data_IF_954474026799
#
_entry.id   IF_954474026799
#
_cell.length_a   1.000
_cell.length_b   1.000
_cell.length_c   1.000
_cell.angle_alpha   90.00
_cell.angle_beta   90.00
_cell.angle_gamma   90.00
#
_symmetry.space_group_name_H-M   'P 1'
#
loop_
_entity.id
_entity.type
_entity.pdbx_description
1 polymer ?
#
# COMPACT_ATOMS: atom_id res chain seq x y z
N UNK A 1 20.07 14.81 -37.21
CA UNK A 1 19.14 13.97 -37.80
C UNK A 1 19.19 12.75 -37.58
N UNK A 2 20.55 11.82 -37.53
CA UNK A 2 20.77 10.76 -37.01
C UNK A 2 20.07 10.13 -35.56
N UNK A 3 20.22 11.22 -34.22
CA UNK A 3 19.91 10.92 -32.97
C UNK A 3 17.84 10.35 -33.29
N UNK A 4 17.66 11.12 -33.54
CA UNK A 4 16.10 10.81 -33.79
C UNK A 4 15.28 9.62 -34.02
N UNK A 5 15.92 9.00 -35.08
CA UNK A 5 15.45 8.01 -35.67
C UNK A 5 15.87 6.70 -35.16
N UNK A 6 17.39 6.55 -34.57
CA UNK A 6 17.59 5.80 -33.59
C UNK A 6 16.50 5.78 -32.23
N UNK A 7 16.43 6.75 -31.75
CA UNK A 7 15.51 7.43 -30.16
C UNK A 7 14.12 6.20 -30.99
N UNK A 8 13.68 7.02 -31.88
CA UNK A 8 12.17 5.97 -32.62
C UNK A 8 12.20 4.92 -32.90
N UNK A 9 13.43 3.82 -33.27
CA UNK A 9 13.87 2.80 -33.54
C UNK A 9 13.68 1.78 -32.00
N UNK A 10 14.35 2.63 -30.64
CA UNK A 10 14.15 1.90 -30.03
C UNK A 10 12.58 2.06 -29.29
N UNK A 11 11.95 3.22 -29.23
CA UNK A 11 10.78 3.20 -29.11
C UNK A 11 10.03 1.85 -29.65
N UNK A 12 9.79 2.06 -31.00
CA UNK A 12 9.36 0.80 -31.25
C UNK A 12 9.67 -0.71 -31.05
N UNK A 13 11.11 -0.87 -30.28
CA UNK A 13 11.44 -2.14 -29.81
C UNK A 13 10.41 -2.35 -28.51
N UNK A 14 10.60 -1.48 -27.32
CA UNK A 14 10.24 -1.14 -26.29
C UNK A 14 8.60 -1.45 -26.68
N UNK A 15 8.20 -0.88 -27.59
CA UNK A 15 6.09 -0.96 -28.33
C UNK A 15 6.26 -2.58 -28.41
N UNK A 16 7.13 -3.35 -28.95
CA UNK A 16 7.36 -4.53 -29.23
C UNK A 16 7.22 -5.67 -28.41
N UNK A 17 8.12 -4.93 -26.84
CA UNK A 17 8.12 -6.16 -26.04
C UNK A 17 7.00 -5.84 -24.82
N UNK A 18 6.23 -4.74 -25.09
CA UNK A 18 5.16 -4.34 -23.96
C UNK A 18 4.22 -5.37 -24.83
N UNK A 19 3.84 -5.05 -26.21
CA UNK A 19 2.48 -5.94 -27.03
C UNK A 19 3.49 -7.82 -26.89
N UNK A 20 4.52 -7.74 -26.23
CA UNK A 20 4.83 -9.27 -26.08
C UNK A 20 4.42 -9.83 -24.93
N UNK A 21 4.17 -8.97 -23.85
CA UNK A 21 4.15 -8.98 -22.61
C UNK A 21 2.32 -8.71 -22.48
N UNK A 22 2.21 -8.51 -23.02
CA UNK A 22 0.41 -8.02 -23.28
C UNK A 22 0.04 -9.56 -23.60
N UNK A 23 0.90 -9.99 -24.74
CA UNK A 23 -0.12 -11.22 -25.30
C UNK A 23 1.11 -12.35 -24.73
N UNK A 24 1.90 -12.18 -23.81
CA UNK A 24 2.07 -13.37 -22.82
C UNK A 24 1.17 -13.94 -21.85
N UNK A 25 0.71 -12.15 -21.42
CA UNK A 25 -0.82 -11.94 -20.29
C UNK A 25 -1.73 -12.86 -20.48
N UNK A 26 -1.67 -12.54 -22.32
CA UNK A 26 -3.46 -12.96 -22.53
C UNK A 26 -2.97 -14.35 -23.51
N UNK A 27 -2.03 -14.79 -23.64
CA UNK A 27 -1.41 -16.35 -23.92
C UNK A 27 -1.55 -17.48 -22.50
N UNK A 28 -1.23 -16.84 -21.53
CA UNK A 28 -1.69 -17.23 -20.11
C UNK A 28 -3.12 -17.34 -19.92
N UNK A 29 -3.94 -16.70 -20.43
CA UNK A 29 -5.68 -16.54 -20.27
C UNK A 29 -5.96 -16.97 -21.83
N UNK A 30 -5.62 -17.58 -22.56
CA UNK A 30 -6.42 -18.51 -23.83
C UNK A 30 -5.77 -19.78 -24.26
N UNK A 31 -5.48 -20.37 -23.02
CA UNK A 31 -5.32 -21.91 -23.15
C UNK A 31 -6.43 -22.84 -22.74
N UNK A 32 -7.52 -22.61 -23.79
CA UNK A 32 -8.67 -22.66 -23.68
C UNK A 32 -9.68 -22.53 -24.55
N UNK A 33 -9.64 -23.38 -25.90
CA UNK A 33 -10.26 -23.62 -27.04
C UNK A 33 -11.24 -23.98 -26.59
N UNK A 34 -12.86 -23.53 -26.70
CA UNK A 34 -14.25 -23.89 -27.18
C UNK A 34 -15.28 -23.37 -27.78
N UNK A 35 -15.17 -22.69 -28.90
CA UNK A 35 -16.91 -22.70 -29.59
C UNK A 35 -18.17 -21.61 -29.35
N UNK A 36 -17.85 -20.85 -30.58
CA UNK A 36 -19.37 -19.91 -30.52
C UNK A 36 -19.86 -20.34 -30.92
N UNK A 37 -21.24 -20.18 -30.57
CA UNK A 37 -22.95 -20.38 -30.83
C UNK A 37 -23.54 -19.22 -30.16
N UNK A 38 -24.25 -18.21 -31.24
CA UNK A 38 -24.39 -17.35 -30.36
C UNK A 38 -26.27 -17.28 -30.64
N UNK A 39 -26.81 -16.88 -29.87
CA UNK A 39 -28.26 -15.85 -30.06
C UNK A 39 -28.31 -15.07 -28.93
N UNK A 40 -29.32 -13.86 -29.07
CA UNK A 40 -29.68 -12.84 -28.45
C UNK A 40 -30.95 -12.86 -27.79
N UNK A 41 -30.92 -12.25 -26.65
CA UNK A 41 -31.62 -10.94 -26.17
C UNK A 41 -32.35 -10.85 -24.51
N UNK A 42 -32.29 -9.94 -24.55
CA UNK A 42 -32.67 -8.46 -23.28
C UNK A 42 -32.31 -9.25 -21.90
N UNK A 43 -32.64 -8.30 -21.18
CA UNK A 43 -32.40 -7.92 -19.30
C UNK A 43 -33.67 -8.64 -18.44
N UNK A 44 -33.02 -9.70 -18.21
CA UNK A 44 -33.23 -9.64 -16.85
C UNK A 44 -32.90 -10.68 -15.89
N UNK A 45 -32.40 -11.06 -14.61
CA UNK A 45 -31.78 -11.76 -13.75
C UNK A 45 -32.04 -13.39 -13.88
N UNK A 46 -30.55 -13.60 -14.45
CA UNK A 46 -30.51 -15.00 -14.93
C UNK A 46 -29.27 -15.53 -14.13
N UNK A 47 -29.47 -16.30 -13.49
CA UNK A 47 -28.18 -17.14 -12.89
C UNK A 47 -28.01 -18.06 -13.81
N UNK A 48 -27.21 -17.92 -14.91
CA UNK A 48 -26.38 -18.74 -15.67
C UNK A 48 -26.64 -20.21 -15.02
N UNK A 49 -27.36 -21.09 -15.95
CA UNK A 49 -27.57 -22.43 -15.44
C UNK A 49 -26.52 -23.34 -16.28
N UNK A 50 -25.09 -23.02 -15.58
CA UNK A 50 -24.00 -23.65 -15.54
C UNK A 50 -24.48 -25.20 -14.50
N UNK A 51 -24.87 -26.65 -15.44
CA UNK A 51 -25.10 -27.35 -14.84
C UNK A 51 -23.64 -27.65 -13.71
N UNK A 52 -23.40 -27.89 -12.71
CA UNK A 52 -22.17 -28.91 -12.25
C UNK A 52 -22.25 -29.98 -11.91
N UNK A 53 -21.20 -30.59 -12.57
CA UNK A 53 -20.75 -31.77 -12.44
C UNK A 53 -20.80 -32.76 -11.23
N UNK A 54 -22.10 -33.48 -11.32
CA UNK A 54 -21.69 -34.17 -9.95
C UNK A 54 -20.69 -34.60 -9.54
N UNK A 55 -20.64 -34.39 -7.87
CA UNK A 55 -19.77 -34.78 -7.52
C UNK A 55 -19.78 -36.63 -6.75
N UNK A 56 -21.35 -36.56 -6.96
CA UNK A 56 -22.23 -37.91 -6.28
C UNK A 56 -21.73 -37.74 -4.53
N UNK A 57 -22.08 -36.40 -3.55
CA UNK A 57 -21.85 -35.71 -2.57
C UNK A 57 -23.05 -35.31 -2.28
N UNK A 58 -23.60 -35.17 -0.89
CA UNK A 58 -24.19 -34.67 -0.73
C UNK A 58 -24.48 -32.77 -0.92
N UNK A 59 -23.12 -32.97 -1.68
CA UNK A 59 -22.93 -31.26 -2.20
C UNK A 59 -23.48 -30.86 -3.38
N UNK A 60 -24.15 -32.09 -4.02
CA UNK A 60 -24.86 -31.87 -5.43
C UNK A 60 -26.23 -31.64 -5.11
N UNK A 61 -26.44 -31.99 -3.63
CA UNK A 61 -27.94 -31.53 -3.22
C UNK A 61 -28.24 -29.77 -2.79
N UNK A 62 -27.21 -29.44 -2.76
CA UNK A 62 -27.16 -27.61 -2.54
C UNK A 62 -27.97 -27.10 -3.32
N UNK A 63 -28.86 -26.27 -3.23
CA UNK A 63 -28.79 -24.98 -4.53
C UNK A 63 -27.17 -24.10 -4.25
N UNK A 64 -27.30 -23.84 -5.48
CA UNK A 64 -26.25 -23.23 -6.07
C UNK A 64 -25.91 -21.99 -5.24
N UNK A 65 -27.17 -21.20 -4.69
CA UNK A 65 -26.56 -19.93 -3.91
C UNK A 65 -26.11 -20.66 -2.24
N UNK A 66 -26.45 -21.41 -1.73
CA UNK A 66 -26.04 -21.95 -0.75
C UNK A 66 -24.61 -22.36 -1.07
N UNK A 67 -24.48 -22.90 -1.78
CA UNK A 67 -22.93 -23.32 -2.16
C UNK A 67 -22.30 -22.25 -2.40
N UNK A 68 -22.44 -20.97 -2.79
CA UNK A 68 -21.89 -19.46 -3.12
C UNK A 68 -21.75 -18.91 -1.43
N UNK A 69 -23.18 -19.14 -0.71
CA UNK A 69 -22.84 -18.63 0.73
C UNK A 69 -21.52 -19.09 1.45
N UNK A 70 -21.86 -20.48 1.22
CA UNK A 70 -20.50 -21.11 2.26
C UNK A 70 -19.57 -21.35 1.71
N UNK A 71 -19.42 -21.30 -0.04
CA UNK A 71 -17.71 -20.54 -0.17
C UNK A 71 -17.19 -19.50 -0.05
N UNK A 72 -18.20 -18.64 0.01
CA UNK A 72 -18.16 -16.90 0.86
C UNK A 72 -17.67 -17.01 1.97
N UNK A 73 -17.75 -17.88 3.46
CA UNK A 73 -17.62 -18.63 4.49
C UNK A 73 -16.13 -18.56 4.86
N UNK A 74 -15.59 -19.16 3.66
CA UNK A 74 -14.39 -19.54 3.60
C UNK A 74 -12.72 -18.81 3.80
N UNK A 75 -12.14 -18.83 4.14
CA UNK A 75 -10.78 -17.76 3.68
C UNK A 75 -10.36 -17.55 2.51
N UNK A 76 -9.65 -16.90 2.05
CA UNK A 76 -9.35 -16.12 1.01
C UNK A 76 -8.22 -17.33 0.66
N UNK A 77 -7.32 -17.88 1.56
CA UNK A 77 -6.10 -19.06 0.77
C UNK A 77 -7.13 -20.85 1.04
N UNK A 78 -8.42 -20.44 1.30
CA UNK A 78 -8.82 -21.81 1.49
C UNK A 78 -9.69 -22.48 -0.43
N UNK A 79 -10.03 -20.93 -0.54
CA UNK A 79 -10.33 -20.98 -2.43
C UNK A 79 -9.99 -21.80 -3.57
N UNK A 80 -8.56 -21.51 -3.39
CA UNK A 80 -7.46 -22.21 -4.33
C UNK A 80 -7.75 -23.63 -3.76
N UNK A 81 -7.34 -24.27 -3.06
CA UNK A 81 -6.90 -26.07 -2.31
C UNK A 81 -8.78 -26.21 -3.08
N UNK A 82 -9.93 -25.60 -2.62
CA UNK A 82 -11.30 -26.12 -2.76
C UNK A 82 -11.77 -26.30 -4.26
N UNK A 83 -10.95 -25.40 -5.42
CA UNK A 83 -10.95 -25.66 -6.87
C UNK A 83 -9.90 -26.86 -7.04
N UNK A 84 -9.09 -27.25 -6.26
CA UNK A 84 -8.50 -28.69 -6.26
C UNK A 84 -9.18 -30.04 -6.32
N UNK A 85 -10.54 -30.20 -5.10
CA UNK A 85 -10.88 -30.95 -4.13
C UNK A 85 -11.78 -31.72 -5.17
N UNK A 86 -12.91 -31.37 -6.14
CA UNK A 86 -13.15 -32.53 -7.11
C UNK A 86 -13.67 -31.12 -8.42
N UNK A 87 -14.18 -31.45 -9.76
CA UNK A 87 -14.60 -30.77 -10.62
C UNK A 87 -15.78 -30.17 -10.58
N UNK A 88 -16.77 -30.63 -9.51
CA UNK A 88 -17.77 -29.74 -8.90
C UNK A 88 -17.76 -28.58 -8.59
N UNK A 89 -16.82 -28.42 -7.87
CA UNK A 89 -15.97 -27.37 -7.08
C UNK A 89 -14.92 -26.11 -7.34
N UNK A 90 -14.21 -26.60 -8.26
CA UNK A 90 -13.75 -26.28 -9.42
C UNK A 90 -14.50 -25.37 -10.44
N UNK A 91 -15.83 -26.25 -10.95
CA UNK A 91 -17.05 -25.56 -11.46
C UNK A 91 -17.76 -23.93 -10.94
N UNK A 92 -18.21 -24.59 -9.83
CA UNK A 92 -18.82 -23.46 -8.60
C UNK A 92 -17.79 -22.44 -8.91
N UNK A 93 -16.69 -22.25 -8.10
CA UNK A 93 -15.75 -21.34 -8.02
C UNK A 93 -15.20 -20.73 -9.20
N UNK A 94 -15.23 -21.41 -10.26
CA UNK A 94 -14.99 -20.34 -11.28
C UNK A 94 -16.46 -20.22 -11.98
N UNK A 95 -16.99 -20.17 -12.00
CA UNK A 95 -18.47 -19.80 -12.79
C UNK A 95 -19.21 -18.84 -11.75
N UNK A 96 -19.05 -18.95 -10.69
CA UNK A 96 -19.65 -18.19 -9.92
C UNK A 96 -18.42 -17.05 -8.71
N UNK A 97 -17.45 -17.42 -9.16
CA UNK A 97 -16.17 -16.41 -9.20
C UNK A 97 -17.10 -14.87 -8.25
N UNK A 98 -17.52 -13.96 -9.09
CA UNK A 98 -17.53 -12.81 -8.58
C UNK A 98 -18.78 -12.72 -7.62
N UNK A 99 -19.80 -13.85 -7.49
CA UNK A 99 -21.26 -13.99 -6.63
C UNK A 99 -20.39 -14.01 -5.13
N UNK A 100 -19.69 -15.36 -5.36
CA UNK A 100 -18.70 -15.74 -3.76
C UNK A 100 -17.96 -14.57 -3.65
N UNK A 101 -17.37 -13.58 -4.29
CA UNK A 101 -16.35 -12.51 -3.57
C UNK A 101 -17.33 -11.52 -3.37
N UNK A 102 -18.56 -11.60 -3.70
CA UNK A 102 -19.01 -10.04 -2.88
C UNK A 102 -19.88 -10.33 -2.12
N UNK A 103 -19.90 -11.75 -2.03
CA UNK A 103 -20.84 -12.46 -0.56
C UNK A 103 -19.98 -12.41 0.43
N UNK A 104 -18.78 -12.79 0.06
CA UNK A 104 -17.77 -12.84 1.17
C UNK A 104 -17.58 -11.23 1.62
N UNK A 105 -17.21 -9.99 1.14
CA UNK A 105 -17.26 -8.85 1.23
C UNK A 105 -18.34 -8.46 1.88
N UNK A 106 -20.05 -8.54 1.69
CA UNK A 106 -21.15 -8.53 2.30
C UNK A 106 -20.82 -8.76 3.35
N UNK A 107 -20.63 -9.89 4.01
CA UNK A 107 -20.41 -10.25 5.17
C UNK A 107 -19.26 -9.92 6.22
N UNK A 108 -18.97 -9.62 5.13
CA UNK A 108 -17.11 -8.67 5.99
C UNK A 108 -17.42 -7.30 6.08
N UNK A 109 -18.45 -6.65 5.16
CA UNK A 109 -18.78 -5.02 5.31
C UNK A 109 -20.37 -4.50 5.73
N UNK A 110 -20.44 -5.16 6.62
CA UNK A 110 -21.92 -5.38 7.38
C UNK A 110 -23.17 -5.48 6.22
N UNK A 111 -23.20 -5.83 5.60
CA UNK A 111 -24.36 -6.18 4.49
C UNK A 111 -23.94 -5.47 2.91
N UNK A 112 -22.80 -4.08 3.28
CA UNK A 112 -22.58 -3.36 1.60
C UNK A 112 -21.51 -3.74 1.31
N UNK A 113 -21.72 -3.40 0.26
CA UNK A 113 -20.22 -3.41 -1.39
C UNK A 113 -19.51 -2.22 -1.52
N UNK A 114 -18.11 -2.58 -1.37
CA UNK A 114 -17.26 -1.55 -1.23
C UNK A 114 -17.78 -0.22 -2.83
N UNK A 115 -17.93 0.91 -2.25
CA UNK A 115 -17.92 1.95 -3.17
C UNK A 115 -16.66 3.25 -2.55
N UNK A 116 -16.30 4.07 -3.66
CA UNK A 116 -15.69 4.85 -3.57
C UNK A 116 -15.74 5.68 -2.36
N UNK A 117 -14.44 6.15 -1.71
CA UNK A 117 -14.62 6.71 -0.46
C UNK A 117 -15.22 8.40 -0.55
N UNK A 118 -16.39 8.13 -0.15
CA UNK A 118 -17.18 9.76 -0.03
C UNK A 118 -16.98 10.58 0.90
N UNK A 119 -16.94 11.58 1.01
CA UNK A 119 -16.39 12.82 2.17
C UNK A 119 -17.41 12.19 3.35
N UNK A 120 -18.37 11.72 3.27
CA UNK A 120 -19.40 11.52 4.94
C UNK A 120 -19.17 10.51 5.49
N UNK A 121 -18.31 9.08 4.80
CA UNK A 121 -18.08 8.38 6.08
C UNK A 121 -16.82 8.50 6.85
N UNK A 122 -17.27 8.24 8.21
CA UNK A 122 -16.62 8.14 9.53
C UNK A 122 -16.09 6.65 9.67
N UNK A 123 -14.57 6.08 9.26
CA UNK A 123 -14.41 5.07 9.61
C UNK A 123 -13.84 4.56 11.36
N UNK A 124 -14.29 3.79 12.20
CA UNK A 124 -13.85 3.34 13.77
C UNK A 124 -12.71 3.12 14.19
N UNK A 125 -11.95 3.21 13.21
CA UNK A 125 -10.69 2.39 13.65
C UNK A 125 -10.44 1.27 14.15
N UNK A 126 -11.78 0.90 13.99
CA UNK A 126 -11.81 -0.84 14.69
C UNK A 126 -11.13 -1.76 13.64
N UNK A 127 -10.56 -2.88 14.09
CA UNK A 127 -9.69 -3.83 13.22
C UNK A 127 -11.03 -4.67 12.05
N UNK A 128 -12.07 -4.57 12.99
CA UNK A 128 -13.52 -5.32 12.40
C UNK A 128 -13.73 -4.13 10.82
N UNK A 129 -13.53 -3.06 10.63
CA UNK A 129 -13.85 -2.24 9.54
C UNK A 129 -12.28 -2.47 8.70
N UNK A 130 -11.37 -3.16 9.41
CA UNK A 130 -10.07 -3.61 8.29
C UNK A 130 -10.56 -3.58 6.44
N UNK A 131 -11.42 -4.17 6.68
CA UNK A 131 -11.95 -4.49 5.37
C UNK A 131 -13.04 -4.05 4.64
N UNK A 132 -13.45 -3.02 5.51
CA UNK A 132 -14.20 -1.71 5.14
C UNK A 132 -13.51 -0.81 4.48
N UNK A 133 -12.48 -0.46 5.30
CA UNK A 133 -11.70 0.79 4.96
C UNK A 133 -11.07 -0.29 4.23
N UNK A 134 -10.29 -1.13 3.66
CA UNK A 134 -8.94 -1.41 2.67
C UNK A 134 -9.89 -1.67 1.41
N UNK A 135 -11.27 -2.19 1.47
CA UNK A 135 -11.93 -2.20 -0.12
C UNK A 135 -12.67 -0.82 -0.41
N UNK A 136 -12.95 0.22 0.19
CA UNK A 136 -13.03 1.34 -0.24
C UNK A 136 -12.11 1.98 -0.57
N UNK A 137 -10.75 2.18 -0.15
CA UNK A 137 -9.79 2.78 -0.45
C UNK A 137 -8.86 1.97 -1.69
N UNK A 138 -9.50 0.70 -2.23
CA UNK A 138 -8.50 0.29 -2.94
C UNK A 138 -10.16 -0.73 -3.75
N UNK A 139 -10.72 -0.01 -4.42
CA UNK A 139 -11.73 -0.88 -4.70
C UNK A 139 -11.27 -1.60 -6.19
N UNK A 140 -12.02 -2.91 -6.34
CA UNK A 140 -12.24 -3.61 -7.35
C UNK A 140 -12.36 -2.31 -8.97
N UNK A 141 -11.17 -3.09 -9.67
CA UNK A 141 -11.10 -2.77 -10.90
C UNK A 141 -12.73 -2.85 -12.36
N UNK A 142 -13.36 -1.78 -12.34
CA UNK A 142 -14.38 -1.40 -13.84
C UNK A 142 -14.28 -2.65 -14.62
N UNK A 143 -15.55 -2.85 -15.23
CA UNK A 143 -15.65 -4.03 -16.00
C UNK A 143 -15.91 -3.02 -17.66
N UNK A 144 -15.72 -2.99 -18.48
CA UNK A 144 -15.86 -2.30 -19.78
C UNK A 144 -17.49 -2.64 -19.96
N UNK A 145 -18.28 -2.83 -19.69
CA UNK A 145 -19.90 -3.38 -19.36
C UNK A 145 -20.18 -2.20 -18.77
N UNK A 146 -19.18 -1.63 -17.64
CA UNK A 146 -19.58 -0.93 -16.61
C UNK A 146 -19.93 -1.95 -15.29
N UNK A 147 -19.68 -1.38 -13.86
CA UNK A 147 -19.65 -2.18 -12.27
C UNK A 147 -18.31 -2.38 -12.29
N UNK A 148 -18.51 -3.35 -11.00
CA UNK A 148 -17.06 -3.56 -10.28
C UNK A 148 -16.79 -5.19 -10.71
N UNK A 149 -15.48 -5.25 -10.66
CA UNK A 149 -15.05 -6.62 -11.35
C UNK A 149 -14.44 -7.11 -9.80
N UNK A 150 -15.72 -7.76 -8.96
CA UNK A 150 -14.79 -8.66 -7.74
C UNK A 150 -14.67 -10.09 -8.20
N UNK A 151 -13.20 -10.38 -8.08
CA UNK A 151 -12.46 -11.65 -8.28
C UNK A 151 -12.08 -12.05 -6.87
N UNK A 152 -11.13 -13.45 -7.08
CA UNK A 152 -10.84 -13.99 -6.18
C UNK A 152 -9.10 -12.87 -5.61
N UNK A 153 -8.48 -12.72 -6.91
CA UNK A 153 -7.38 -12.06 -6.75
C UNK A 153 -7.60 -10.46 -6.08
N UNK A 154 -9.00 -9.68 -6.56
CA UNK A 154 -9.10 -8.62 -5.41
C UNK A 154 -8.99 -8.85 -4.31
N UNK A 155 -9.63 -9.64 -3.85
CA UNK A 155 -10.46 -10.41 -2.17
C UNK A 155 -8.93 -10.81 -1.52
N UNK A 156 -7.92 -11.53 -2.23
CA UNK A 156 -6.86 -11.37 -1.77
C UNK A 156 -5.90 -10.29 -1.83
N UNK A 157 -5.90 -9.64 -2.87
CA UNK A 157 -5.03 -8.43 -2.56
C UNK A 157 -5.53 -7.40 -1.52
N UNK A 158 -6.84 -7.60 -1.17
CA UNK A 158 -7.32 -6.49 0.06
C UNK A 158 -6.29 -7.78 1.65
N UNK A 159 -6.30 -8.82 1.64
CA UNK A 159 -5.94 -9.76 2.81
C UNK A 159 -4.31 -9.24 2.99
N UNK A 160 -4.11 -9.34 1.35
CA UNK A 160 -2.33 -9.08 1.58
C UNK A 160 -2.05 -7.60 2.09
N UNK A 161 -2.61 -6.87 1.42
CA UNK A 161 -2.45 -5.21 2.27
C UNK A 161 -2.82 -4.99 4.07
N UNK A 162 -3.66 -5.77 4.17
CA UNK A 162 -3.71 -5.96 5.54
C UNK A 162 -2.63 -6.75 6.06
N UNK A 163 -2.21 -7.74 5.11
CA UNK A 163 -1.09 -8.53 6.07
C UNK A 163 -0.02 -7.78 6.43
N UNK A 164 0.19 -6.91 5.25
CA UNK A 164 1.65 -6.43 4.80
C UNK A 164 1.79 -4.99 6.40
N UNK A 165 0.66 -4.06 5.90
CA UNK A 165 0.46 -3.03 6.93
C UNK A 165 0.59 -3.51 8.05
N UNK A 166 -0.32 -4.34 8.42
CA UNK A 166 -0.33 -5.04 10.01
C UNK A 166 0.85 -5.25 10.53
N UNK A 167 1.90 -6.34 9.94
CA UNK A 167 3.07 -6.89 10.30
C UNK A 167 4.22 -5.56 10.03
N UNK A 168 4.22 -4.52 9.56
CA UNK A 168 4.78 -3.11 9.45
C UNK A 168 4.50 -2.53 10.53
N UNK A 169 3.35 -2.12 11.07
CA UNK A 169 2.67 -1.72 11.96
C UNK A 169 3.62 -2.29 13.39
N UNK A 170 3.37 -3.60 13.08
CA UNK A 170 4.52 -4.49 14.56
C UNK A 170 5.31 -4.22 14.40
N UNK A 171 6.30 -4.06 13.74
CA UNK A 171 7.91 -4.08 13.68
C UNK A 171 7.38 -2.58 14.32
N UNK A 172 6.90 -1.63 13.54
CA UNK A 172 7.61 0.32 14.12
C UNK A 172 7.15 -0.09 15.71
N UNK A 173 5.93 -0.83 15.96
CA UNK A 173 5.17 -0.37 17.40
C UNK A 173 6.66 -1.45 18.23
N UNK A 174 7.25 -2.27 18.07
CA UNK A 174 8.33 -3.31 18.88
C UNK A 174 9.05 -2.13 18.83
N UNK A 175 9.88 -1.49 17.46
CA UNK A 175 10.99 0.01 17.75
C UNK A 175 10.60 0.64 18.77
N UNK A 176 9.21 1.18 18.18
CA UNK A 176 8.56 2.26 19.20
C UNK A 176 8.96 2.38 21.17
N UNK A 177 8.51 0.75 21.34
CA UNK A 177 8.45 0.59 22.99
C UNK A 177 9.76 0.28 23.24
N UNK A 178 10.93 -0.17 22.23
CA UNK A 178 12.26 -1.00 22.33
C UNK A 178 12.60 1.10 22.65
N UNK A 179 12.74 1.84 21.86
CA UNK A 179 13.19 3.03 21.98
C UNK A 179 12.53 3.94 23.11
N UNK A 180 11.43 3.42 23.33
CA UNK A 180 10.71 3.93 24.99
C UNK A 180 11.59 3.43 26.32
N UNK A 181 11.61 2.22 26.10
CA UNK A 181 12.08 1.58 27.13
C UNK A 181 13.60 1.96 27.46
N UNK A 182 14.26 2.37 26.51
CA UNK A 182 15.79 2.71 26.39
C UNK A 182 15.89 3.88 26.76
N UNK A 183 15.18 5.25 26.35
CA UNK A 183 15.27 6.90 26.84
C UNK A 183 14.74 6.61 27.85
N UNK A 184 13.57 6.20 29.04
CA UNK A 184 12.87 6.18 29.99
C UNK A 184 13.01 5.21 30.83
N UNK A 185 14.55 4.92 30.80
CA UNK A 185 15.27 3.53 32.10
C UNK A 185 14.99 3.67 33.37
N UNK A 186 15.01 5.78 33.79
CA UNK A 186 14.50 5.67 35.20
C UNK A 186 13.55 5.82 35.50
N UNK A 187 12.49 6.21 34.71
CA UNK A 187 11.10 5.88 34.92
C UNK A 187 10.68 4.48 34.71
N UNK A 188 11.08 3.23 33.95
CA UNK A 188 10.47 2.19 33.94
C UNK A 188 11.35 1.17 35.01
N UNK A 189 12.39 1.90 35.79
CA UNK A 189 12.86 1.18 37.00
C UNK A 189 12.12 1.45 38.44
N UNK A 190 11.32 2.55 38.13
CA UNK A 190 10.22 3.32 39.98
C UNK A 190 9.57 2.79 39.04
N UNK A 191 8.94 3.18 38.13
CA UNK A 191 7.29 2.59 37.90
C UNK A 191 6.90 1.22 37.94
N UNK A 192 7.71 0.13 37.09
CA UNK A 192 7.63 -0.97 36.84
C UNK A 192 8.73 -2.12 37.40
N UNK A 193 9.25 -1.91 38.75
CA UNK A 193 10.28 -2.64 39.57
C UNK A 193 10.29 -4.39 39.01
N UNK A 194 9.80 -4.69 38.33
CA UNK A 194 10.04 -6.14 38.14
C UNK A 194 9.92 -6.21 36.79
N UNK A 195 10.84 -7.29 36.31
CA UNK A 195 10.59 -8.05 34.66
C UNK A 195 9.67 -8.12 34.19
N UNK A 196 8.25 -8.95 34.97
CA UNK A 196 6.95 -9.36 34.17
C UNK A 196 6.83 -8.29 34.21
N UNK A 197 6.34 -7.10 35.09
CA UNK A 197 5.82 -5.71 34.69
C UNK A 197 6.22 -4.80 33.63
N UNK A 198 7.43 -4.70 33.55
CA UNK A 198 8.10 -4.68 32.33
C UNK A 198 7.91 -4.60 30.94
N UNK A 199 7.60 -6.89 31.06
CA UNK A 199 7.29 -6.90 29.75
C UNK A 199 5.78 -6.61 29.32
N UNK A 200 4.75 -6.84 30.66
CA UNK A 200 3.53 -6.69 30.24
C UNK A 200 3.26 -5.35 29.89
N UNK A 201 4.05 -4.15 30.66
CA UNK A 201 3.90 -2.75 29.98
C UNK A 201 4.42 -2.65 28.16
N UNK A 202 5.51 -3.64 27.84
CA UNK A 202 5.79 -3.43 26.44
C UNK A 202 5.00 -4.34 25.93
N UNK A 203 4.31 -5.32 26.05
CA UNK A 203 3.41 -5.98 25.11
C UNK A 203 1.97 -5.92 24.93
N UNK A 204 1.75 -4.51 26.20
CA UNK A 204 0.44 -4.09 26.18
C UNK A 204 0.72 -2.66 25.22
N UNK A 205 1.71 -2.06 25.20
CA UNK A 205 2.15 -0.81 24.41
C UNK A 205 2.24 -1.32 22.84
N UNK A 206 3.10 -2.55 22.78
CA UNK A 206 2.98 -3.20 21.42
C UNK A 206 2.26 -3.15 20.31
N UNK A 207 1.09 -3.96 21.43
CA UNK A 207 -0.48 -4.15 21.18
C UNK A 207 -1.59 -3.18 20.83
N UNK A 208 -1.51 -2.14 21.27
CA UNK A 208 -1.89 -0.81 21.36
C UNK A 208 -1.30 0.24 20.40
N UNK A 209 -0.19 0.09 20.13
CA UNK A 209 0.29 1.32 19.18
C UNK A 209 -0.05 0.22 17.81
N UNK A 210 0.67 -1.11 17.69
CA UNK A 210 -0.13 -1.57 16.51
C UNK A 210 -1.69 -1.44 16.05
N UNK A 211 -2.48 -1.74 16.84
CA UNK A 211 -3.69 -1.45 16.83
C UNK A 211 -4.10 -0.16 16.16
N UNK A 212 -3.12 0.92 17.05
CA UNK A 212 -3.65 2.33 16.31
C UNK A 212 -2.79 2.90 15.11
N UNK A 213 -1.75 2.30 14.58
CA UNK A 213 -1.20 2.31 13.64
C UNK A 213 -1.66 1.34 12.34
N UNK A 214 -2.13 0.37 12.40
CA UNK A 214 -2.87 -0.31 11.39
C UNK A 214 -3.85 0.27 10.32
N UNK A 215 -4.89 0.99 11.26
CA UNK A 215 -5.84 1.52 10.05
C UNK A 215 -4.69 3.12 8.94
N UNK A 216 -4.17 3.76 9.90
CA UNK A 216 -3.20 4.97 9.43
C UNK A 216 -2.26 4.12 8.54
N UNK A 217 -1.79 2.96 8.57
CA UNK A 217 -0.64 2.32 7.54
C UNK A 217 -1.53 2.57 6.08
N UNK A 218 -2.89 1.99 6.07
CA UNK A 218 -3.56 1.93 5.09
C UNK A 218 -3.62 3.28 4.07
N UNK A 219 -3.26 4.09 4.87
CA UNK A 219 -3.63 5.65 3.89
C UNK A 219 -2.53 5.99 3.96
N UNK A 220 -1.38 5.52 4.75
CA UNK A 220 -0.17 5.23 4.10
C UNK A 220 0.53 4.83 2.58
N UNK A 221 0.09 3.23 2.40
CA UNK A 221 -0.33 2.82 1.26
C UNK A 221 -1.06 2.75 0.35
N UNK A 222 -1.86 3.45 0.29
CA UNK A 222 -2.74 4.51 -0.56
C UNK A 222 -2.45 5.21 -1.31
N UNK A 223 -1.58 6.20 -0.69
CA UNK A 223 -0.85 7.46 -1.05
C UNK A 223 0.20 6.72 -1.94
N UNK A 224 1.24 5.75 -1.56
CA UNK A 224 2.26 5.22 -2.22
C UNK A 224 1.83 4.50 -3.01
N UNK A 225 0.46 3.76 -3.53
CA UNK A 225 0.59 2.91 -4.55
C UNK A 225 -0.57 3.83 -5.65
N UNK A 226 -1.15 4.90 -5.29
CA UNK A 226 -1.84 5.77 -5.87
C UNK A 226 -0.93 6.74 -6.60
N UNK A 227 -0.40 7.48 -5.71
CA UNK A 227 1.53 7.90 -6.47
C UNK A 227 2.10 7.31 -7.57
N UNK A 228 2.49 5.82 -7.13
CA UNK A 228 3.22 5.32 -7.96
C UNK A 228 2.32 4.77 -9.30
N UNK A 229 1.31 4.51 -9.30
CA UNK A 229 0.08 4.68 -10.50
C UNK A 229 0.20 5.38 -11.26
N UNK A 230 0.01 6.70 -10.43
CA UNK A 230 -0.42 8.14 -11.36
C UNK A 230 0.85 8.56 -12.05
N UNK A 231 1.84 8.47 -11.26
CA UNK A 231 3.65 8.59 -12.13
C UNK A 231 3.61 7.84 -13.82
N UNK A 232 3.33 6.89 -13.49
CA UNK A 232 3.38 5.48 -14.37
C UNK A 232 2.15 5.94 -15.76
N UNK A 233 0.91 6.66 -15.51
CA UNK A 233 0.11 7.03 -16.12
C UNK A 233 0.46 8.08 -16.77
N UNK A 234 1.03 9.25 -15.61
CA UNK A 234 1.51 10.61 -16.54
C UNK A 234 3.20 10.13 -17.69
N UNK A 235 3.58 9.08 -16.99
CA UNK A 235 4.94 8.80 -17.88
C UNK A 235 4.94 8.04 -19.37
N UNK A 236 3.20 7.18 -19.29
CA UNK A 236 2.68 6.63 -20.68
C UNK A 236 2.41 7.19 -21.12
N UNK A 237 1.14 8.74 -20.80
CA UNK A 237 0.97 9.97 -21.63
C UNK A 237 2.33 10.78 -22.15
N UNK A 238 3.20 11.42 -21.39
CA UNK A 238 4.21 11.61 -22.08
C UNK A 238 4.48 11.27 -23.07
N UNK A 239 4.71 9.43 -23.27
CA UNK A 239 5.65 8.86 -24.15
C UNK A 239 4.53 9.08 -25.51
N UNK A 240 3.73 9.23 -25.41
CA UNK A 240 2.27 9.54 -26.34
C UNK A 240 2.83 10.57 -27.43
N UNK A 241 2.71 11.21 -26.04
CA UNK A 241 2.68 13.20 -26.42
C UNK A 241 4.52 12.70 -27.50
N UNK A 242 5.23 12.42 -26.95
CA UNK A 242 6.87 12.09 -27.51
C UNK A 242 6.69 11.47 -29.00
N UNK A 243 5.88 10.02 -28.79
CA UNK A 243 5.91 9.79 -30.09
C UNK A 243 5.18 10.52 -30.85
N UNK A 244 4.27 11.32 -30.62
CA UNK A 244 3.71 12.35 -31.60
C UNK A 244 3.68 13.64 -32.18
N UNK A 245 5.60 13.68 -31.71
CA UNK A 245 6.49 14.72 -32.00
C UNK A 245 6.08 16.31 -31.28
N UNK A 246 4.94 16.07 -30.19
CA UNK A 246 4.09 17.14 -29.64
C UNK A 246 5.31 17.82 -28.12
N UNK A 247 6.64 16.38 -27.38
CA UNK A 247 7.31 16.86 -26.47
C UNK A 247 8.42 17.28 -27.43
N UNK A 248 9.28 18.36 -27.04
CA UNK A 248 10.85 18.79 -27.14
C UNK A 248 11.41 17.45 -26.05
N UNK A 249 12.15 16.80 -26.41
CA UNK A 249 13.17 15.66 -25.52
C UNK A 249 13.93 15.82 -25.21
N UNK A 250 14.94 15.80 -23.96
CA UNK A 250 14.64 15.17 -23.01
C UNK A 250 13.79 15.78 -21.70
N UNK A 251 12.60 15.15 -20.88
CA UNK A 251 11.99 16.52 -19.59
C UNK A 251 13.60 16.80 -18.95
N UNK A 252 13.94 17.84 -18.45
CA UNK A 252 15.05 18.31 -17.13
C UNK A 252 14.53 17.78 -15.70
N UNK A 253 15.39 17.19 -15.12
CA UNK A 253 14.91 16.83 -13.35
C UNK A 253 13.80 18.13 -13.04
N UNK A 254 14.33 19.10 -13.31
CA UNK A 254 13.41 20.16 -12.32
C UNK A 254 12.06 20.27 -12.96
N UNK A 255 11.70 20.08 -14.22
CA UNK A 255 10.36 20.29 -14.72
C UNK A 255 9.76 18.79 -14.50
N UNK A 256 10.63 17.51 -14.11
CA UNK A 256 9.75 15.88 -13.69
C UNK A 256 9.49 16.60 -11.93
N UNK A 257 10.05 16.85 -11.57
CA UNK A 257 9.81 17.81 -10.01
C UNK A 257 8.62 18.53 -9.96
N UNK A 258 8.32 19.31 -10.73
CA UNK A 258 6.99 19.99 -10.95
C UNK A 258 5.98 19.37 -11.05
N UNK A 259 5.93 18.78 -12.32
CA UNK A 259 5.08 17.52 -12.61
C UNK A 259 4.67 16.43 -11.71
N UNK A 260 5.92 15.95 -10.78
CA UNK A 260 5.45 14.93 -9.75
C UNK A 260 4.96 15.41 -8.62
N UNK A 261 4.78 16.84 -7.98
CA UNK A 261 4.46 17.80 -7.39
C UNK A 261 2.65 18.25 -7.40
N UNK A 262 2.54 18.28 -8.86
CA UNK A 262 0.99 18.24 -9.53
C UNK A 262 0.33 16.49 -8.89
N UNK A 263 1.01 15.33 -9.52
CA UNK A 263 0.27 14.14 -8.89
C UNK A 263 -0.18 14.17 -7.54
N UNK A 264 0.58 14.77 -6.91
CA UNK A 264 0.95 14.14 -5.36
C UNK A 264 -0.25 15.25 -4.90
N UNK A 265 -0.53 16.42 -5.30
CA UNK A 265 -0.90 17.44 -4.72
C UNK A 265 -2.77 17.09 -5.22
N UNK A 266 -2.96 16.38 -6.52
CA UNK A 266 -4.03 16.10 -6.99
C UNK A 266 -4.59 14.97 -5.86
N UNK A 267 -3.56 13.78 -5.80
CA UNK A 267 -3.77 13.01 -4.53
C UNK A 267 -4.44 13.49 -3.21
N UNK A 268 -3.13 14.01 -2.71
CA UNK A 268 -3.89 15.08 -1.20
C UNK A 268 -5.19 15.43 -1.62
N UNK A 269 -5.59 16.28 -2.91
CA UNK A 269 -6.99 16.77 -2.92
C UNK A 269 -8.36 15.92 -3.21
N UNK A 270 -7.76 14.88 -3.27
CA UNK A 270 -8.75 13.77 -3.12
C UNK A 270 -9.24 12.65 -2.11
N UNK A 271 -10.63 12.33 -2.32
CA UNK A 271 -10.83 11.20 -0.90
C UNK A 271 -9.69 10.04 -0.68
N UNK A 272 -9.26 9.73 0.29
CA UNK A 272 -9.64 10.26 1.68
C UNK A 272 -9.15 11.26 2.27
N UNK A 273 -8.23 11.81 1.26
CA UNK A 273 -7.06 13.07 1.94
C UNK A 273 -8.20 14.50 2.10
N UNK A 274 -9.09 14.10 1.51
CA UNK A 274 -10.32 15.69 1.57
C UNK A 274 -10.58 15.92 2.89
N UNK A 275 -10.73 14.91 3.66
CA UNK A 275 -10.58 14.82 5.48
C UNK A 275 -9.13 15.47 5.96
N UNK A 276 -9.08 16.39 6.48
CA UNK A 276 -8.13 17.54 7.02
C UNK A 276 -8.02 16.09 8.36
N UNK A 277 -8.54 15.21 9.27
CA UNK A 277 -8.35 14.94 10.20
C UNK A 277 -7.71 13.60 9.74
N UNK A 278 -7.38 12.85 8.56
CA UNK A 278 -7.02 11.83 7.82
C UNK A 278 -5.57 12.38 7.61
N UNK A 279 -5.54 13.45 6.88
CA UNK A 279 -4.26 14.34 5.87
C UNK A 279 -2.97 14.07 7.01
N UNK A 280 -3.81 14.91 8.39
CA UNK A 280 -2.66 14.95 9.78
C UNK A 280 -2.15 13.64 10.19
N UNK A 281 -3.41 12.56 10.29
CA UNK A 281 -3.18 11.32 11.47
C UNK A 281 -2.25 10.72 10.21
N UNK A 282 -2.25 10.97 8.89
CA UNK A 282 -1.29 9.86 7.98
C UNK A 282 0.01 10.37 7.54
N UNK A 283 -0.12 12.05 7.93
CA UNK A 283 1.13 12.79 8.20
C UNK A 283 2.35 12.57 9.04
N UNK A 284 1.52 12.36 10.40
CA UNK A 284 2.24 11.73 11.59
C UNK A 284 2.44 10.13 11.43
N UNK A 285 1.83 9.28 10.69
CA UNK A 285 2.21 7.93 10.19
C UNK A 285 3.40 7.74 9.51
N UNK A 286 3.65 9.19 8.33
CA UNK A 286 4.44 9.00 7.43
C UNK A 286 5.52 9.21 8.08
N UNK A 287 5.73 10.45 8.90
CA UNK A 287 7.06 10.89 10.00
C UNK A 287 7.36 10.23 10.80
N UNK A 288 6.75 9.10 11.22
CA UNK A 288 6.58 7.53 11.75
C UNK A 288 7.87 7.28 11.56
N UNK A 289 7.28 6.56 10.07
CA UNK A 289 8.17 5.14 9.41
C UNK A 289 9.33 5.90 8.51
N UNK A 290 9.51 7.36 8.46
CA UNK A 290 10.39 8.05 8.19
C UNK A 290 11.31 8.03 8.94
N UNK A 291 11.06 8.26 10.29
CA UNK A 291 11.80 8.58 11.30
C UNK A 291 13.15 7.05 11.49
N UNK A 292 12.12 6.35 11.53
CA UNK A 292 12.28 4.75 12.30
C UNK A 292 13.51 4.36 10.66
N UNK A 293 13.01 4.60 9.35
CA UNK A 293 14.09 4.40 8.37
C UNK A 293 15.15 4.76 8.64
N UNK A 294 15.56 6.44 9.04
CA UNK A 294 16.82 7.14 8.93
C UNK A 294 17.67 6.87 10.13
N UNK A 295 16.53 6.09 11.17
CA UNK A 295 17.84 6.14 12.70
C UNK A 295 17.92 4.32 12.82
N UNK A 296 18.00 3.37 10.80
CA UNK A 296 18.42 2.25 10.89
C UNK A 296 19.61 2.92 10.15
N UNK A 297 20.03 3.53 9.71
CA UNK A 297 21.32 3.97 9.45
C UNK A 297 22.13 4.43 10.06
N UNK A 298 23.21 4.27 10.22
CA UNK A 298 24.37 5.09 11.03
C UNK A 298 24.41 6.68 10.61
N UNK A 299 24.65 7.31 11.64
CA UNK A 299 24.68 8.89 11.13
C UNK A 299 26.34 8.96 10.47
N UNK A 300 26.72 8.92 9.29
CA UNK A 300 27.97 9.35 8.61
C UNK A 300 27.81 10.79 8.42
N UNK A 301 29.06 11.34 8.77
CA UNK A 301 29.58 12.58 8.86
C UNK A 301 29.62 13.16 7.51
N UNK A 302 28.28 13.41 7.00
CA UNK A 302 27.99 13.88 5.82
C UNK A 302 26.28 14.58 6.14
N UNK A 303 26.07 15.01 4.77
CA UNK A 303 24.23 15.30 4.47
C UNK A 303 23.59 13.98 4.62
N UNK A 304 22.45 13.70 5.36
CA UNK A 304 21.98 12.36 5.57
C UNK A 304 21.36 12.17 4.00
N UNK A 305 22.26 11.45 2.79
CA UNK A 305 21.63 10.97 1.41
C UNK A 305 20.35 9.93 2.00
N UNK A 306 19.06 10.70 1.83
CA UNK A 306 17.57 10.21 2.36
C UNK A 306 17.09 9.52 0.53
N UNK A 307 17.77 9.44 -0.16
CA UNK A 307 17.67 8.86 -1.53
C UNK A 307 17.25 7.59 -1.99
N UNK A 308 17.91 6.57 -1.03
CA UNK A 308 17.52 5.30 -0.91
C UNK A 308 16.23 4.93 -0.24
N UNK A 309 15.69 5.87 0.73
CA UNK A 309 14.62 6.10 1.08
C UNK A 309 13.62 6.54 0.54
N UNK A 310 13.75 7.29 -0.58
CA UNK A 310 13.31 8.18 -1.46
C UNK A 310 12.92 6.90 -2.61
N UNK A 311 14.00 5.73 -3.41
CA UNK A 311 14.00 4.80 -3.81
C UNK A 311 13.10 3.78 -3.11
N UNK A 312 12.63 4.01 -1.89
CA UNK A 312 12.46 2.16 -1.18
C UNK A 312 10.28 2.93 -1.10
N UNK A 313 10.47 4.02 -0.84
CA UNK A 313 8.72 4.41 -0.89
C UNK A 313 8.23 4.69 -2.06
N UNK A 314 8.87 4.55 -3.49
CA UNK A 314 8.03 5.10 -4.82
C UNK A 314 8.45 3.87 -6.17
N UNK A 315 10.11 2.99 -5.85
CA UNK A 315 10.22 2.13 -6.97
C UNK A 315 10.00 1.02 -6.71
N UNK A 316 10.44 0.44 -5.50
CA UNK A 316 10.03 -0.89 -4.52
C UNK A 316 8.53 -0.44 -4.48
N UNK A 317 7.95 -2.35 -4.49
CA UNK A 317 6.90 -2.35 -3.66
C UNK A 317 6.26 -1.63 -2.09
N UNK A 318 5.61 -2.06 -1.61
CA UNK A 318 5.20 -1.68 -0.13
C UNK A 318 5.61 -3.04 0.54
N UNK A 319 5.72 -4.04 0.45
CA UNK A 319 6.46 -5.15 0.69
C UNK A 319 7.65 -5.08 0.94
N UNK A 320 8.59 -4.36 0.66
CA UNK A 320 10.15 -3.81 0.51
C UNK A 320 10.09 -3.52 2.24
N UNK A 321 9.19 -2.69 2.51
CA UNK A 321 9.00 -2.17 3.50
C UNK A 321 9.32 -3.36 5.03
N UNK A 322 8.26 -3.87 4.57
CA UNK A 322 8.30 -4.89 5.60
C UNK A 322 9.48 -6.27 5.64
N UNK A 323 10.04 -6.44 4.29
CA UNK A 323 11.40 -6.95 4.28
C UNK A 323 12.38 -6.00 4.66
N UNK A 324 12.30 -5.42 4.53
CA UNK A 324 13.74 -4.22 5.36
C UNK A 324 13.64 -4.25 7.19
N UNK A 325 12.20 -3.95 7.86
CA UNK A 325 11.95 -4.29 8.41
C UNK A 325 12.31 -5.67 9.38
N UNK A 326 11.78 -6.51 8.81
CA UNK A 326 11.95 -8.16 8.90
C UNK A 326 13.66 -8.37 9.48
N UNK A 327 14.24 -7.56 8.01
CA UNK A 327 15.71 -7.90 7.98
C UNK A 327 16.54 -7.45 8.74
N UNK A 328 16.24 -5.94 9.25
CA UNK A 328 16.26 -5.21 11.07
C UNK A 328 16.41 -5.84 11.90
N UNK A 329 15.18 -6.41 12.26
CA UNK A 329 14.58 -7.10 13.74
C UNK A 329 14.95 -8.24 13.40
N UNK A 330 15.33 -8.93 12.87
CA UNK A 330 15.91 -10.47 12.22
C UNK A 330 14.85 -10.99 13.03
N UNK A 331 13.04 -11.53 12.60
CA UNK A 331 11.76 -11.74 13.21
C UNK A 331 11.81 -13.43 13.47
N UNK A 332 12.76 -13.81 13.56
CA UNK A 332 12.69 -15.46 13.95
C UNK A 332 13.65 -15.99 12.72
N UNK A 333 14.04 -15.70 11.66
CA UNK A 333 15.03 -15.93 10.54
C UNK A 333 16.30 -15.91 10.85
N UNK A 334 17.00 -16.41 9.72
CA UNK A 334 18.55 -15.99 9.67
C UNK A 334 18.87 -14.39 8.87
N UNK A 335 18.90 -13.51 10.40
CA UNK A 335 18.80 -12.14 9.80
C UNK A 335 20.26 -11.84 8.95
N UNK A 336 20.98 -12.44 8.82
CA UNK A 336 21.90 -12.50 7.59
C UNK A 336 21.46 -12.18 6.20
N UNK A 337 20.84 -13.83 6.29
CA UNK A 337 20.00 -14.02 4.90
C UNK A 337 18.59 -12.93 4.75
N UNK A 338 17.90 -12.63 5.66
CA UNK A 338 17.13 -11.99 5.34
C UNK A 338 17.50 -10.43 5.12
N UNK A 339 18.70 -9.67 5.28
CA UNK A 339 19.38 -8.94 4.82
C UNK A 339 20.10 -9.12 3.42
N UNK A 340 20.19 -10.07 3.42
CA UNK A 340 21.14 -10.28 1.72
C UNK A 340 19.73 -10.31 0.69
N UNK A 341 18.82 -11.13 0.95
CA UNK A 341 17.62 -11.17 0.42
C UNK A 341 16.88 -10.04 0.06
N UNK A 342 16.30 -9.48 1.17
CA UNK A 342 16.23 -7.34 0.99
C UNK A 342 16.93 -7.05 -0.11
N UNK A 343 18.57 -7.02 0.23
CA UNK A 343 19.44 -6.13 -0.34
C UNK A 343 19.18 -6.71 -1.65
N UNK A 344 19.26 -8.05 -2.32
CA UNK A 344 19.21 -8.41 -3.48
C UNK A 344 18.19 -7.97 -4.34
N UNK A 345 16.50 -8.26 -3.85
CA UNK A 345 15.70 -7.70 -4.24
C UNK A 345 15.03 -6.39 -4.16
N UNK A 346 15.56 -5.51 -3.96
CA UNK A 346 15.71 -4.13 -3.34
C UNK A 346 16.52 -3.41 -4.97
N UNK A 347 18.06 -3.70 -4.97
CA UNK A 347 18.62 -3.81 -5.91
C UNK A 347 17.90 -4.29 -7.70
N UNK A 348 17.34 -5.14 -7.43
CA UNK A 348 16.47 -5.45 -8.66
C UNK A 348 15.83 -4.75 -8.77
N UNK A 349 14.81 -4.08 -7.69
CA UNK A 349 13.88 -3.32 -7.94
C UNK A 349 14.34 -1.97 -8.57
N UNK A 350 15.24 -1.24 -8.54
CA UNK A 350 15.72 -0.63 -8.48
C UNK A 350 16.61 -0.53 -10.11
N UNK A 351 17.05 -1.51 -10.46
CA UNK A 351 17.75 -2.13 -11.41
C UNK A 351 16.35 -2.05 -12.70
N UNK A 352 15.55 -2.60 -12.29
CA UNK A 352 14.52 -2.85 -13.17
C UNK A 352 13.69 -1.39 -13.74
N UNK A 353 13.68 -0.85 -12.41
CA UNK A 353 13.06 1.02 -12.65
C UNK A 353 14.38 1.41 -13.73
N UNK A 354 15.08 1.36 -13.29
CA UNK A 354 16.34 2.42 -14.42
C UNK A 354 16.59 1.68 -16.20
N UNK A 355 16.17 0.50 -16.13
CA UNK A 355 15.97 -0.11 -17.11
C UNK A 355 14.66 -0.36 -17.86
N UNK A 356 14.06 0.78 -17.20
CA UNK A 356 12.29 1.08 -17.79
C UNK A 356 12.77 2.09 -19.01
N UNK A 357 12.75 1.09 -19.96
CA UNK A 357 13.09 2.08 -21.98
C UNK A 357 12.44 2.93 -22.21
N UNK A 358 10.88 3.03 -21.16
CA UNK A 358 9.98 3.95 -21.42
C UNK A 358 10.79 5.26 -20.67
N UNK A 359 11.16 5.24 -19.13
CA UNK A 359 11.53 6.67 -18.85
C UNK A 359 12.84 7.14 -19.23
N UNK A 360 13.59 6.06 -20.10
CA UNK A 360 14.94 6.97 -20.36
C UNK A 360 14.67 7.84 -21.75
N UNK A 361 13.69 7.27 -22.83
CA UNK A 361 13.45 8.07 -23.76
C UNK A 361 12.52 9.09 -23.18
N UNK A 362 11.77 9.38 -22.04
CA UNK A 362 10.35 10.86 -21.91
C UNK A 362 11.90 12.11 -20.85
N UNK A 363 13.00 10.65 -20.36
CA UNK A 363 12.77 11.63 -19.34
C UNK A 363 14.96 12.02 -19.24
N UNK A 364 15.00 12.97 -19.09
CA UNK A 364 17.06 13.10 -19.04
C UNK A 364 17.25 12.20 -17.80
N UNK A 365 18.25 12.15 -18.54
CA UNK A 365 19.12 10.90 -17.56
C UNK A 365 20.08 11.94 -16.93
N UNK A 366 19.94 11.98 -15.29
CA UNK A 366 20.79 12.79 -13.95
C UNK A 366 21.90 11.69 -13.68
N UNK A 367 23.16 11.65 -14.02
CA UNK A 367 24.14 11.06 -13.29
C UNK A 367 24.16 11.11 -11.82
N UNK A 368 24.47 9.96 -11.04
CA UNK A 368 24.05 9.72 -9.81
C UNK A 368 22.73 10.11 -9.01
N UNK A 369 21.60 9.87 -9.67
CA UNK A 369 19.97 10.13 -9.21
C UNK A 369 19.37 9.79 -8.98
N UNK A 370 18.82 9.03 -7.75
CA UNK A 370 17.96 8.50 -7.28
C UNK A 370 16.72 9.22 -7.59
N UNK A 371 15.34 8.27 -8.34
CA UNK A 371 14.63 9.21 -8.92
C UNK A 371 13.63 10.08 -7.94
N UNK A 372 14.23 10.02 -6.92
CA UNK A 372 13.60 11.45 -5.61
C UNK A 372 15.17 11.44 -5.22
N UNK A 373 15.31 12.94 -4.75
CA UNK A 373 16.70 13.46 -4.02
C UNK A 373 15.99 13.02 -2.70
N UNK A 374 14.67 13.19 -2.20
CA UNK A 374 14.31 13.21 -0.43
C UNK A 374 13.50 12.43 0.16
N UNK A 375 13.67 12.01 0.83
CA UNK A 375 12.24 11.14 1.08
C UNK A 375 11.10 12.54 1.27
N UNK A 376 11.39 14.06 1.56
CA UNK A 376 10.49 14.51 1.79
C UNK A 376 9.63 15.33 0.40
N UNK A 377 10.53 15.10 -0.89
CA UNK A 377 9.88 15.32 -2.18
C UNK A 377 8.78 14.10 -2.33
N UNK A 378 8.49 13.40 -1.85
CA UNK A 378 7.29 12.50 -1.89
C UNK A 378 6.15 12.73 -1.26
N UNK A 379 6.12 12.83 -0.24
CA UNK A 379 4.66 13.68 0.90
C UNK A 379 5.07 14.39 1.54
N UNK A 380 6.26 14.97 2.33
CA UNK A 380 6.33 15.74 2.92
C UNK A 380 6.24 17.16 2.84
N UNK A 381 6.62 17.63 1.54
CA UNK A 381 6.40 18.88 1.25
C UNK A 381 4.86 18.77 0.33
N UNK A 382 4.44 18.46 -0.32
CA UNK A 382 2.69 18.57 -1.04
C UNK A 382 2.17 18.55 0.05
N UNK A 383 2.10 17.51 1.42
CA UNK A 383 1.52 17.48 2.43
C UNK A 383 1.28 18.81 3.67
N UNK A 384 2.89 19.47 3.17
CA UNK A 384 2.67 20.67 4.03
C UNK A 384 2.26 21.81 3.57
N UNK A 385 2.44 21.84 2.14
CA UNK A 385 1.54 22.75 1.38
C UNK A 385 0.20 22.62 1.20
N UNK A 386 -0.41 21.58 1.48
CA UNK A 386 -1.93 21.45 1.36
C UNK A 386 -2.43 21.50 2.95
N UNK A 387 -1.67 21.21 3.72
CA UNK A 387 -1.80 21.10 5.54
C UNK A 387 -1.55 22.93 5.67
N UNK A 388 -1.25 23.79 5.01
CA UNK A 388 -0.88 25.34 5.26
C UNK A 388 -2.48 25.97 4.17
N UNK A 389 -2.75 25.47 3.23
CA UNK A 389 -3.83 25.67 2.24
C UNK A 389 -4.80 25.65 3.48
N UNK A 390 -5.15 24.71 3.83
CA UNK A 390 -6.30 24.39 5.05
C UNK A 390 -6.21 25.48 6.68
N UNK A 391 -5.50 25.95 6.27
CA UNK A 391 -5.02 26.41 7.83
C UNK A 391 -5.06 25.44 8.95
N UNK A 392 -4.62 24.03 8.22
CA UNK A 392 -4.11 23.40 9.18
C UNK A 392 -3.17 23.06 10.17
N UNK A 393 -2.20 24.21 10.57
CA UNK A 393 -1.05 24.03 11.11
C UNK A 393 -1.45 25.30 12.10
N UNK A 394 -0.95 25.68 13.67
CA UNK A 394 -0.85 23.90 14.22
C UNK A 394 -2.10 23.55 14.63
N UNK A 395 -1.60 22.18 14.44
CA UNK A 395 -2.83 20.58 14.82
C UNK A 395 -2.33 20.04 15.53
N UNK A 396 -3.45 19.15 16.43
CA UNK A 396 -2.53 18.60 17.71
C UNK A 396 -2.00 16.97 17.50
N UNK A 397 -1.61 16.69 18.49
CA UNK A 397 -0.71 15.43 18.32
C UNK A 397 -1.64 13.64 18.17
N UNK A 398 -1.07 13.05 17.81
CA UNK A 398 -2.56 11.70 17.90
C UNK A 398 -1.56 10.97 19.34
N UNK A 399 -2.33 10.46 20.29
CA UNK A 399 -2.41 10.15 21.17
C UNK A 399 -2.55 8.90 21.08
N UNK A 400 -1.69 7.89 22.03
CA UNK A 400 -1.94 6.73 22.37
C UNK A 400 -1.55 6.31 23.13
N UNK A 401 -2.43 5.39 24.10
CA UNK A 401 -2.35 5.27 25.40
C UNK A 401 -2.03 3.49 25.51
N UNK A 402 -0.39 3.56 26.00
CA UNK A 402 0.01 2.23 26.33
C UNK A 402 0.25 1.36 27.40
N UNK A 403 -0.61 2.43 28.68
CA UNK A 403 -0.74 2.24 29.95
C UNK A 403 -2.12 3.17 30.43
N UNK A 404 -2.82 2.97 31.60
CA UNK A 404 -3.84 3.55 32.29
C UNK A 404 -3.26 5.00 32.15
N UNK A 405 -2.40 5.60 32.68
CA UNK A 405 -2.04 7.12 32.24
C UNK A 405 -0.82 7.37 31.98
N UNK A 406 -0.01 6.35 30.47
CA UNK A 406 1.11 6.76 29.61
C UNK A 406 0.88 7.20 28.15
N UNK A 407 0.52 8.20 27.71
CA UNK A 407 0.96 8.32 26.79
C UNK A 407 1.98 8.35 25.83
N UNK A 408 1.91 7.58 24.59
CA UNK A 408 2.58 7.84 23.30
C UNK A 408 2.15 8.96 22.38
N UNK A 409 2.73 10.03 21.99
CA UNK A 409 2.53 10.91 21.52
C UNK A 409 3.16 10.79 20.07
N UNK A 410 2.19 10.63 18.85
CA UNK A 410 3.06 10.52 17.28
C UNK A 410 2.78 12.28 16.94
N UNK A 411 3.14 12.72 16.58
CA UNK A 411 3.34 14.34 16.11
C UNK A 411 4.22 14.52 14.99
N UNK A 412 4.46 16.19 14.44
CA UNK A 412 5.15 16.35 13.38
C UNK A 412 5.80 18.00 14.22
N UNK A 413 6.54 18.26 13.69
CA UNK A 413 7.57 19.82 14.44
C UNK A 413 6.32 20.95 14.15
N UNK A 414 5.38 20.66 13.63
CA UNK A 414 4.13 21.69 13.66
C UNK A 414 3.14 20.94 14.35
N UNK A 415 2.86 20.02 15.14
CA UNK A 415 2.24 19.73 16.25
C UNK A 415 2.10 20.90 17.30
N UNK A 416 1.09 21.56 17.82
CA UNK A 416 1.40 22.04 18.66
C UNK A 416 1.88 21.54 20.46
N UNK A 417 2.52 22.45 20.94
CA UNK A 417 3.35 22.03 22.09
C UNK A 417 2.32 21.78 23.49
N UNK A 418 1.46 20.29 23.34
CA UNK A 418 1.19 20.19 24.45
C UNK A 418 1.94 19.94 25.77
N UNK A 419 2.39 21.44 26.28
CA UNK A 419 3.23 21.34 27.59
C UNK A 419 2.75 21.34 28.41
N UNK A 420 1.63 20.89 28.70
CA UNK A 420 0.95 20.71 30.27
C UNK A 420 0.74 19.03 30.93
N UNK A 421 1.55 19.05 31.71
CA UNK A 421 1.58 17.82 32.68
C UNK A 421 1.87 16.56 32.32
N UNK A 422 2.66 15.74 31.07
CA UNK A 422 2.90 14.16 30.97
C UNK A 422 4.57 14.92 30.96
N UNK A 423 5.32 14.27 31.72
CA UNK A 423 6.36 14.25 31.35
C UNK A 423 7.32 13.93 29.80
N UNK A 424 7.73 14.82 29.31
CA UNK A 424 7.91 15.32 27.98
C UNK A 424 8.15 13.61 27.41
N UNK A 425 7.26 13.50 26.69
CA UNK A 425 7.02 11.94 25.91
C UNK A 425 7.24 12.23 24.76
N UNK A 426 9.06 12.16 23.72
CA UNK A 426 8.88 12.46 22.77
C UNK A 426 8.01 12.25 21.82
N UNK A 427 7.62 13.24 20.85
CA UNK A 427 6.95 13.23 19.66
C UNK A 427 7.97 12.07 18.80
N UNK A 428 7.35 10.35 18.03
CA UNK A 428 8.42 9.59 17.49
C UNK A 428 8.04 10.20 16.38
N UNK A 429 9.34 10.91 16.23
CA UNK A 429 9.47 11.95 14.75
C UNK A 429 9.98 13.23 14.92
N UNK A 430 10.19 13.36 16.01
CA UNK A 430 10.78 14.80 16.26
C UNK A 430 11.76 14.42 17.09
N UNK A 431 13.28 14.72 16.30
CA UNK A 431 14.45 14.71 17.05
C UNK A 431 14.95 16.37 16.99
N UNK A 432 14.79 17.12 17.96
CA UNK A 432 15.79 18.68 17.90
C UNK A 432 17.23 18.26 17.50
N UNK A 433 17.35 18.83 16.17
CA UNK A 433 18.98 18.51 16.16
C UNK A 433 19.48 19.46 16.46
N UNK A 434 20.09 19.67 17.92
CA UNK A 434 20.74 20.68 18.25
C UNK A 434 22.24 20.24 18.97
N UNK A 435 23.43 19.37 18.57
CA UNK A 435 24.67 19.29 18.69
C UNK A 435 25.26 20.46 18.52
#
# INVERSE_FOLDING_TARGET
MKPIVHLLLHVKKARSALDRGRKADAKQSNSSKHTVIGESKSSTSVVGKVNPTPTSSPWDLLPVELQVKIFAYCGVGDLLPLRLVCRGFYQVLTSHEQLISRQYLRQRRHGTLPSPIESERTYTRNPEDDVVLLSDLFPPAKSAKGGHLYTFRYVHSLRRRQKLCSRLCYYLADRAMDRFVQCENAFMKSTFPTRKEKNALVQRGIASLWFNLTPLMYYTLYFLESYSLARREHTNTLLREFEAGRLPVPIPPHLRRSMYRELQVKILRSPPFTDTSTLIATHHCMQLLLSYLRYTVPPEQGLQDDGWIGSLLTVSPFLRLVEYFSAEIGDGGNQRLQRKDFMYNFDNDIMMHEKDDMNSLVFERAPNWHAHHSAADIWFDAAREELALRNAVPHDTEKIWIWDQIPLLLGCPHCRDESDGCLSVYCIGSVDWSW
#
